data_IF_266120663760
#
_entry.id   IF_266120663760
#
_cell.length_a   1.000
_cell.length_b   1.000
_cell.length_c   1.000
_cell.angle_alpha   90.00
_cell.angle_beta   90.00
_cell.angle_gamma   90.00
#
_symmetry.space_group_name_H-M   'P 1'
#
loop_
_entity.id
_entity.type
_entity.pdbx_description
1 polymer ?
#
# COMPACT_ATOMS: atom_id res chain seq x y z
N UNK A 1 6.30 68.82 18.35
CA UNK A 1 6.79 68.56 16.67
C UNK A 1 7.64 67.24 16.68
N UNK A 2 6.83 66.32 16.67
CA UNK A 2 6.00 65.49 15.46
C UNK A 2 6.92 65.15 14.40
N UNK A 3 6.95 63.76 14.31
CA UNK A 3 6.39 62.98 13.15
C UNK A 3 7.16 61.11 13.57
N UNK A 4 6.41 60.32 13.07
CA UNK A 4 5.80 58.89 13.43
C UNK A 4 6.27 57.86 12.29
N UNK A 5 6.51 57.18 12.52
CA UNK A 5 6.19 55.51 12.04
C UNK A 5 6.75 55.98 10.64
N UNK A 6 8.33 54.95 10.19
CA UNK A 6 8.09 54.09 8.85
C UNK A 6 8.21 52.81 8.55
N UNK A 7 7.81 51.85 8.34
CA UNK A 7 7.14 50.83 8.11
C UNK A 7 8.66 49.45 7.88
N UNK A 8 8.41 48.61 8.95
CA UNK A 8 9.69 47.74 8.66
C UNK A 8 8.71 46.27 7.54
N UNK A 9 9.29 46.24 6.25
CA UNK A 9 9.17 45.50 5.52
C UNK A 9 10.51 45.03 4.20
N UNK A 10 11.80 44.66 4.80
CA UNK A 10 12.56 43.83 4.30
C UNK A 10 12.19 42.98 4.40
N UNK A 11 11.70 42.14 3.19
CA UNK A 11 12.22 41.38 1.86
C UNK A 11 13.12 40.38 1.61
N UNK A 12 13.13 39.05 1.34
CA UNK A 12 13.54 37.83 1.34
C UNK A 12 15.03 37.66 0.71
N UNK A 13 15.93 36.52 0.78
CA UNK A 13 16.63 36.16 0.29
C UNK A 13 17.80 36.48 0.68
N UNK A 14 19.06 35.72 1.86
CA UNK A 14 19.75 34.43 1.11
C UNK A 14 20.06 32.99 2.70
N UNK A 15 20.20 31.98 1.71
CA UNK A 15 20.62 30.80 2.22
C UNK A 15 21.95 30.64 2.86
N UNK A 16 22.34 29.94 3.99
CA UNK A 16 23.35 28.75 4.29
C UNK A 16 23.44 27.44 3.52
N UNK A 17 24.23 26.93 3.45
CA UNK A 17 24.49 25.80 3.10
C UNK A 17 24.67 24.24 3.78
N UNK A 18 23.74 23.22 3.16
CA UNK A 18 24.04 22.37 2.78
C UNK A 18 23.96 21.13 4.06
N UNK A 19 22.80 20.59 3.45
CA UNK A 19 22.76 18.91 4.25
C UNK A 19 21.58 18.13 3.40
N UNK A 20 22.28 17.57 2.83
CA UNK A 20 22.03 16.70 1.44
C UNK A 20 21.45 15.46 2.11
N UNK A 21 20.30 14.83 2.22
CA UNK A 21 19.60 13.89 2.25
C UNK A 21 18.25 14.00 0.92
N UNK A 22 18.66 13.64 -0.22
CA UNK A 22 17.76 13.18 -1.20
C UNK A 22 17.31 11.80 -0.91
N UNK A 23 16.05 11.78 -0.59
CA UNK A 23 14.53 11.09 -0.27
C UNK A 23 13.95 11.38 -1.17
N UNK A 24 14.74 11.14 -2.67
CA UNK A 24 13.73 11.13 -3.49
C UNK A 24 12.33 9.49 -3.74
N UNK A 25 11.31 10.38 -3.31
CA UNK A 25 10.14 9.24 -3.36
C UNK A 25 9.78 8.76 -4.89
N UNK A 26 10.65 8.11 -5.02
CA UNK A 26 10.32 7.10 -6.23
C UNK A 26 8.83 6.42 -5.83
N UNK A 27 7.89 7.33 -6.44
CA UNK A 27 6.41 6.78 -7.45
C UNK A 27 7.26 5.42 -8.10
N UNK A 28 6.63 4.21 -7.04
CA UNK A 28 6.82 3.24 -7.67
C UNK A 28 5.60 2.32 -8.42
N UNK A 29 5.70 2.96 -9.98
CA UNK A 29 5.07 2.36 -10.97
C UNK A 29 4.87 0.78 -10.64
N UNK A 30 3.56 0.76 -9.68
CA UNK A 30 3.17 -1.17 -9.74
C UNK A 30 3.15 -2.12 -10.30
N UNK A 31 4.35 -2.14 -11.55
CA UNK A 31 4.45 -3.51 -12.33
C UNK A 31 5.35 -4.47 -11.73
N UNK A 32 4.54 -4.56 -10.30
CA UNK A 32 5.01 -5.94 -9.76
C UNK A 32 5.03 -7.25 -10.25
N UNK A 33 5.70 -7.25 -11.26
CA UNK A 33 5.49 -8.80 -11.45
C UNK A 33 7.07 -9.35 -10.89
N UNK A 34 6.64 -9.90 -10.01
CA UNK A 34 8.23 -10.40 -9.16
C UNK A 34 8.28 -11.40 -10.27
N UNK A 35 9.29 -11.26 -10.31
CA UNK A 35 10.71 -11.79 -11.40
C UNK A 35 10.95 -13.11 -10.47
N UNK A 36 10.11 -14.24 -10.72
CA UNK A 36 10.56 -15.65 -9.91
C UNK A 36 11.82 -15.59 -10.61
N UNK A 37 13.40 -15.62 -10.41
CA UNK A 37 14.29 -16.12 -10.91
C UNK A 37 14.21 -18.01 -10.40
N UNK A 38 13.89 -18.44 -11.76
CA UNK A 38 14.00 -20.06 -11.69
C UNK A 38 14.89 -20.79 -10.66
N UNK A 39 14.90 -21.23 -9.75
CA UNK A 39 15.79 -21.42 -8.99
C UNK A 39 15.56 -22.90 -9.01
N UNK A 40 16.62 -23.77 -9.39
CA UNK A 40 16.38 -25.15 -9.96
C UNK A 40 17.10 -25.65 -9.04
N UNK A 41 16.57 -26.82 -7.96
CA UNK A 41 17.15 -26.97 -7.03
C UNK A 41 17.69 -28.12 -7.03
N UNK A 42 19.12 -28.35 -6.74
CA UNK A 42 20.60 -29.38 -7.23
C UNK A 42 20.63 -30.16 -5.92
N UNK A 43 20.16 -29.51 -4.59
CA UNK A 43 20.33 -30.93 -3.86
C UNK A 43 18.59 -31.47 -3.15
N UNK A 44 19.06 -32.50 -2.09
CA UNK A 44 17.77 -33.14 -2.02
C UNK A 44 17.15 -31.95 -0.80
N UNK A 45 18.15 -31.33 0.02
CA UNK A 45 17.26 -30.54 0.99
C UNK A 45 16.59 -29.25 0.04
N UNK A 46 17.43 -28.67 -0.82
CA UNK A 46 16.53 -27.44 -1.30
C UNK A 46 15.04 -28.06 -2.03
N UNK A 47 15.57 -29.17 -2.70
CA UNK A 47 14.39 -30.03 -3.33
C UNK A 47 13.19 -29.55 -1.92
N UNK A 48 12.90 -30.52 -1.31
CA UNK A 48 11.77 -30.71 -0.13
C UNK A 48 11.85 -28.87 0.64
N UNK A 49 12.83 -27.85 0.66
CA UNK A 49 12.28 -26.52 0.82
C UNK A 49 11.65 -26.09 -0.02
N UNK A 50 11.87 -25.96 -1.65
CA UNK A 50 11.57 -25.46 -2.37
C UNK A 50 9.36 -25.85 -2.65
N UNK A 51 9.30 -26.89 -2.26
CA UNK A 51 8.16 -27.72 -2.10
C UNK A 51 7.51 -27.32 -0.84
N UNK A 52 7.89 -27.31 0.01
CA UNK A 52 6.89 -26.19 1.30
C UNK A 52 6.81 -25.22 1.05
N UNK A 53 8.12 -24.28 0.45
CA UNK A 53 7.57 -23.10 -0.31
C UNK A 53 6.23 -22.74 -1.20
N UNK A 54 6.37 -23.92 -2.16
CA UNK A 54 4.85 -23.90 -2.96
C UNK A 54 3.77 -24.41 -2.06
N UNK A 55 3.85 -24.97 -1.22
CA UNK A 55 2.80 -25.48 0.01
C UNK A 55 2.37 -24.30 0.86
N UNK A 56 3.57 -23.50 1.27
CA UNK A 56 2.73 -22.19 2.24
C UNK A 56 2.56 -21.09 1.24
N UNK A 57 2.85 -20.67 -0.02
CA UNK A 57 2.27 -19.82 -0.94
C UNK A 57 1.17 -20.38 -1.70
N UNK A 58 0.90 -21.58 -1.54
CA UNK A 58 -0.24 -22.52 -2.02
C UNK A 58 -1.53 -22.32 -1.09
N UNK A 59 -1.42 -22.64 0.42
CA UNK A 59 -2.07 -22.30 1.43
C UNK A 59 -2.31 -20.73 1.65
N UNK A 60 -1.67 -19.76 1.60
CA UNK A 60 -1.77 -18.27 1.94
C UNK A 60 -2.26 -17.64 0.31
N UNK A 61 -2.66 -18.20 -0.77
CA UNK A 61 -2.96 -17.70 -1.99
C UNK A 61 -4.45 -18.25 -1.54
N UNK A 62 -4.96 -19.42 -1.16
CA UNK A 62 -5.69 -19.77 -0.81
C UNK A 62 -7.00 -19.11 -0.38
N UNK A 63 -6.87 -18.64 1.12
CA UNK A 63 -6.86 -17.87 1.80
C UNK A 63 -7.04 -16.35 2.27
N UNK A 64 -7.51 -15.64 1.26
CA UNK A 64 -6.93 -14.36 1.24
C UNK A 64 -8.37 -13.57 2.26
N UNK A 65 -7.89 -13.15 3.23
CA UNK A 65 -8.52 -12.13 4.29
C UNK A 65 -8.25 -11.14 3.93
N UNK A 66 -9.17 -9.94 2.90
CA UNK A 66 -8.97 -8.63 2.26
C UNK A 66 -9.62 -7.85 3.80
N UNK A 67 -9.18 -6.72 4.11
CA UNK A 67 -10.00 -5.85 4.61
C UNK A 67 -9.80 -4.74 3.29
N UNK A 68 -11.36 -4.29 3.15
CA UNK A 68 -11.88 -2.83 2.46
C UNK A 68 -11.95 -1.71 2.88
N UNK A 69 -10.86 -0.62 2.69
CA UNK A 69 -11.34 0.44 2.36
C UNK A 69 -11.44 1.31 1.40
N UNK A 70 -12.88 1.21 1.97
CA UNK A 70 -13.89 2.07 0.80
C UNK A 70 -13.84 3.22 0.87
N UNK A 71 -13.27 4.27 -0.05
CA UNK A 71 -13.09 5.62 -0.09
C UNK A 71 -13.73 6.55 -1.31
N UNK A 72 -14.02 5.73 -2.39
CA UNK A 72 -15.05 6.28 -3.06
C UNK A 72 -15.89 5.40 -4.24
N UNK A 73 -16.26 5.59 -5.56
CA UNK A 73 -17.19 4.62 -6.30
C UNK A 73 -16.61 3.16 -6.53
N UNK A 74 -14.91 3.07 -6.32
CA UNK A 74 -14.10 1.53 -6.18
C UNK A 74 -14.91 1.18 -4.73
N UNK A 75 -15.45 1.43 -4.30
CA UNK A 75 -16.07 1.08 -3.34
C UNK A 75 -17.09 0.37 -3.26
N UNK A 76 -18.31 0.44 -4.23
CA UNK A 76 -19.68 -0.17 -4.57
C UNK A 76 -18.95 -1.56 -5.81
N UNK A 77 -17.99 -0.74 -6.27
CA UNK A 77 -17.75 -1.80 -8.17
C UNK A 77 -17.34 -3.23 -6.68
N UNK A 78 -16.14 -3.06 -5.60
CA UNK A 78 -15.93 -4.25 -4.39
C UNK A 78 -17.26 -4.75 -4.24
N UNK A 79 -18.47 -4.19 -3.51
CA UNK A 79 -19.85 -4.53 -3.11
C UNK A 79 -20.21 -5.89 -4.09
N UNK A 80 -19.87 -5.19 -5.35
CA UNK A 80 -20.68 -6.00 -6.40
C UNK A 80 -19.44 -7.08 -6.81
N UNK A 81 -18.48 -7.12 -6.53
CA UNK A 81 -17.49 -7.87 -6.26
C UNK A 81 -17.56 -9.77 -5.51
N UNK A 82 -18.21 -8.80 -4.23
CA UNK A 82 -18.96 -9.81 -3.37
C UNK A 82 -20.30 -10.22 -3.49
N UNK A 83 -20.66 -9.88 -4.79
CA UNK A 83 -22.08 -10.21 -4.73
C UNK A 83 -22.33 -11.83 -5.19
N UNK A 84 -23.61 -12.16 -5.76
CA UNK A 84 -23.71 -13.58 -5.84
C UNK A 84 -23.02 -14.02 -7.24
N UNK A 85 -22.90 -13.29 -8.21
CA UNK A 85 -22.49 -13.11 -9.67
C UNK A 85 -21.29 -13.31 -9.85
N UNK A 86 -20.16 -12.24 -8.83
CA UNK A 86 -18.82 -12.60 -8.74
C UNK A 86 -18.19 -13.16 -7.77
N UNK A 87 -19.02 -14.03 -7.05
CA UNK A 87 -18.83 -14.40 -5.57
C UNK A 87 -16.94 -14.64 -5.15
N UNK A 88 -16.39 -13.42 -4.48
CA UNK A 88 -14.82 -13.75 -4.18
C UNK A 88 -15.09 -14.84 -2.92
N UNK A 89 -15.91 -15.27 -2.40
CA UNK A 89 -16.08 -16.20 -1.34
C UNK A 89 -15.37 -17.31 -1.81
N UNK A 90 -15.50 -17.64 -2.98
CA UNK A 90 -15.47 -18.76 -3.49
C UNK A 90 -13.84 -19.27 -3.93
N UNK A 91 -13.12 -17.92 -4.20
CA UNK A 91 -11.78 -18.32 -3.99
C UNK A 91 -10.70 -18.21 -2.29
N UNK A 92 -11.67 -18.19 -1.40
CA UNK A 92 -11.05 -18.38 0.12
C UNK A 92 -10.81 -16.71 0.26
N UNK A 93 -11.87 -16.03 -0.23
CA UNK A 93 -11.85 -14.59 -0.36
C UNK A 93 -12.72 -14.03 0.81
N UNK A 94 -12.77 -13.78 1.98
CA UNK A 94 -13.75 -13.32 3.09
C UNK A 94 -13.16 -11.71 3.24
N UNK A 95 -14.13 -11.42 3.15
CA UNK A 95 -14.02 -9.56 3.78
C UNK A 95 -14.09 -9.76 5.52
N UNK A 96 -12.66 -9.04 5.99
CA UNK A 96 -12.60 -8.75 7.48
C UNK A 96 -12.33 -7.30 7.69
N UNK A 97 -13.40 -6.24 8.47
CA UNK A 97 -13.06 -5.37 8.85
C UNK A 97 -11.80 -4.90 9.54
N UNK A 98 -11.37 -5.93 10.28
CA UNK A 98 -10.46 -6.17 12.00
C UNK A 98 -9.06 -6.00 10.63
N UNK A 99 -7.95 -5.16 10.76
CA UNK A 99 -6.85 -4.96 10.25
C UNK A 99 -6.11 -5.90 10.59
N UNK A 100 -6.06 -6.69 11.88
CA UNK A 100 -5.48 -7.31 12.69
C UNK A 100 -5.70 -8.78 12.40
N UNK A 101 -6.54 -8.79 11.40
CA UNK A 101 -6.91 -10.15 10.65
C UNK A 101 -6.36 -10.61 9.43
N UNK A 102 -6.76 -9.08 8.98
CA UNK A 102 -6.40 -9.36 7.10
C UNK A 102 -5.48 -9.45 6.95
N UNK A 103 -4.98 -10.34 5.57
CA UNK A 103 -3.77 -10.72 4.78
C UNK A 103 -3.26 -9.82 4.03
N UNK A 104 -4.75 -8.73 3.86
CA UNK A 104 -4.25 -7.82 2.30
C UNK A 104 -5.09 -6.78 2.75
N UNK A 105 -4.60 -5.32 2.47
CA UNK A 105 -5.42 -4.45 2.38
C UNK A 105 -5.93 -3.87 0.94
N UNK A 106 -7.53 -3.48 0.70
CA UNK A 106 -7.86 -2.94 -0.84
C UNK A 106 -8.12 -1.69 -0.51
N UNK A 107 -7.08 -0.52 -1.11
CA UNK A 107 -7.46 0.55 -0.83
C UNK A 107 -8.74 1.05 -2.36
N UNK A 108 -9.82 1.30 -2.15
CA UNK A 108 -10.50 1.18 -3.07
C UNK A 108 -11.45 2.59 -3.29
N UNK A 109 -11.07 3.34 -3.88
CA UNK A 109 -11.51 5.06 -4.65
C UNK A 109 -10.34 6.11 -4.01
N UNK A 110 -10.27 7.35 -4.24
CA UNK A 110 -9.58 8.18 -4.12
C UNK A 110 -8.99 8.72 -2.69
N UNK A 111 -7.65 8.72 -2.64
CA UNK A 111 -7.11 8.39 -1.28
C UNK A 111 -6.69 10.03 -1.30
N UNK A 112 -7.62 10.56 -0.24
CA UNK A 112 -6.88 12.61 0.06
C UNK A 112 -5.50 12.63 0.99
N UNK A 113 -5.16 13.89 0.58
CA UNK A 113 -4.16 14.01 1.46
C UNK A 113 -4.34 14.14 3.19
N UNK A 114 -5.65 14.27 3.35
CA UNK A 114 -6.26 14.23 4.67
C UNK A 114 -6.59 12.86 5.38
N UNK A 115 -6.81 11.68 4.48
CA UNK A 115 -6.96 10.51 4.70
C UNK A 115 -5.33 9.58 4.66
N UNK A 116 -4.58 10.17 3.78
CA UNK A 116 -3.00 9.83 4.06
C UNK A 116 -2.19 9.29 5.30
N UNK A 117 -2.52 10.04 6.65
CA UNK A 117 -2.29 9.59 7.66
C UNK A 117 -2.94 8.68 8.12
N UNK A 118 -4.40 8.39 8.23
CA UNK A 118 -5.42 7.55 8.86
C UNK A 118 -4.78 6.00 8.14
N UNK A 119 -4.48 5.73 6.97
CA UNK A 119 -4.37 4.81 6.04
C UNK A 119 -3.16 4.41 6.09
N UNK A 120 -1.89 4.71 7.06
CA UNK A 120 -1.18 4.27 7.70
C UNK A 120 -0.45 4.34 8.60
N UNK A 121 -2.03 4.65 9.92
CA UNK A 121 -2.56 3.91 11.07
C UNK A 121 -2.91 2.47 11.14
N UNK A 122 -4.03 1.97 10.14
CA UNK A 122 -4.29 1.24 9.96
C UNK A 122 -3.77 -0.20 9.72
#
# INVERSE_FOLDING_TARGET
PGSVGALQAQLLHQTPAADQADSSVQVQKSSAVVQRKSFVPSSRGEFVIAKLDDLVNWARRSSLWPMTFGLACCAVEMMHMAAPRYDMDRFGVVFRASPRQADVMIVAGTLTNKMAPALRKV
#
